data_IF_873654265108
#
_entry.id   IF_873654265108
#
_cell.length_a   1.000
_cell.length_b   1.000
_cell.length_c   1.000
_cell.angle_alpha   90.00
_cell.angle_beta   90.00
_cell.angle_gamma   90.00
#
_symmetry.space_group_name_H-M   'P 1'
#
loop_
_entity.id
_entity.type
_entity.pdbx_description
1 polymer ?
#
# COMPACT_ATOMS: atom_id res chain seq x y z
N UNK A 1 -0.36 18.94 9.47
CA UNK A 1 -1.16 18.59 8.29
C UNK A 1 -1.81 17.40 8.47
N UNK A 2 -3.26 17.19 7.95
CA UNK A 2 -3.79 15.97 7.91
C UNK A 2 -3.39 14.76 7.10
N UNK A 3 -2.94 13.98 8.09
CA UNK A 3 -2.63 12.58 7.51
C UNK A 3 -3.35 12.20 6.42
N UNK A 4 -2.64 11.88 5.02
CA UNK A 4 -3.23 11.02 4.46
C UNK A 4 -3.51 9.19 3.89
N UNK A 5 -2.58 8.74 4.90
CA UNK A 5 -2.97 7.16 5.33
C UNK A 5 -2.20 7.24 6.61
N UNK A 6 -2.97 6.13 7.25
CA UNK A 6 -2.33 5.75 8.91
C UNK A 6 -1.59 4.35 9.06
N UNK A 7 -0.77 4.61 9.32
CA UNK A 7 0.00 2.91 9.37
C UNK A 7 0.02 2.81 11.00
N UNK A 8 -0.64 1.09 10.56
CA UNK A 8 -0.41 0.35 12.13
C UNK A 8 0.56 -0.65 11.81
N UNK A 9 1.83 -0.62 12.62
CA UNK A 9 2.29 -1.96 12.71
C UNK A 9 2.45 -3.37 14.18
N UNK A 10 1.21 -3.00 14.87
CA UNK A 10 0.85 -3.66 15.97
C UNK A 10 0.70 -4.88 16.01
N UNK A 11 0.76 -5.24 14.85
CA UNK A 11 0.61 -7.01 14.58
C UNK A 11 1.91 -7.28 13.58
N UNK A 12 2.33 -7.10 13.17
CA UNK A 12 3.99 -7.06 13.07
C UNK A 12 3.45 -8.83 13.04
N UNK A 13 4.04 -9.24 11.69
CA UNK A 13 4.51 -9.10 10.05
C UNK A 13 3.67 -8.50 9.21
N UNK A 14 2.37 -8.49 9.75
CA UNK A 14 1.19 -7.68 8.76
C UNK A 14 1.07 -6.06 9.21
N UNK A 15 1.39 -5.60 8.27
CA UNK A 15 1.36 -3.93 7.90
C UNK A 15 -0.22 -3.56 7.60
N UNK A 16 -0.47 -2.72 8.60
CA UNK A 16 -2.16 -2.24 7.83
C UNK A 16 -1.73 -0.25 7.56
N UNK A 17 -1.61 -0.60 6.54
CA UNK A 17 -2.12 1.35 5.40
C UNK A 17 -3.42 1.61 5.74
N UNK A 18 -4.10 2.63 6.40
CA UNK A 18 -5.56 2.59 6.28
C UNK A 18 -5.50 4.10 5.53
N UNK A 19 -6.27 4.60 4.31
CA UNK A 19 -6.47 5.76 3.99
C UNK A 19 -7.68 6.82 4.47
N UNK A 20 -7.25 7.63 4.98
CA UNK A 20 -8.38 8.47 6.05
C UNK A 20 -9.53 9.64 5.00
N UNK A 21 -9.52 9.48 3.64
CA UNK A 21 -10.13 9.91 3.19
C UNK A 21 -9.64 11.81 3.10
N UNK A 22 -8.83 12.24 3.88
CA UNK A 22 -8.35 13.46 3.06
C UNK A 22 -7.82 13.58 1.83
N UNK A 23 -7.90 14.65 1.51
CA UNK A 23 -7.38 14.98 -0.14
C UNK A 23 -5.75 14.66 -0.22
N UNK A 24 -5.36 14.29 -0.81
CA UNK A 24 -3.81 14.33 -1.67
C UNK A 24 -3.12 15.95 -1.38
N UNK A 25 -2.24 16.10 -0.57
CA UNK A 25 -1.38 17.18 -1.09
C UNK A 25 0.19 16.85 -1.17
N UNK A 26 0.99 17.50 -2.14
CA UNK A 26 2.53 16.91 -2.00
C UNK A 26 2.85 16.57 -0.95
N UNK A 27 2.58 17.58 -0.01
CA UNK A 27 3.35 17.21 1.89
C UNK A 27 2.98 15.93 2.54
N UNK A 28 1.36 15.57 2.18
CA UNK A 28 0.74 14.48 3.19
C UNK A 28 0.80 13.15 2.04
N UNK A 29 1.22 13.24 1.02
CA UNK A 29 1.30 11.99 0.12
C UNK A 29 2.99 11.76 0.18
N UNK A 30 3.62 12.81 0.35
CA UNK A 30 5.31 12.34 0.58
C UNK A 30 5.57 11.32 1.72
N UNK A 31 4.90 12.28 3.13
CA UNK A 31 4.99 11.79 4.42
C UNK A 31 4.18 10.09 4.23
N UNK A 32 3.26 10.02 3.78
CA UNK A 32 2.64 8.56 3.24
C UNK A 32 3.65 7.63 2.93
N UNK A 33 4.19 8.06 1.53
CA UNK A 33 4.95 7.48 1.07
C UNK A 33 6.45 7.02 1.59
N UNK A 34 6.90 8.17 2.53
CA UNK A 34 8.36 7.60 3.61
C UNK A 34 7.73 6.99 4.76
N UNK A 35 6.84 7.59 5.27
CA UNK A 35 6.34 6.08 6.50
C UNK A 35 6.47 4.53 5.53
N UNK A 36 5.24 4.62 4.92
CA UNK A 36 5.39 3.57 4.16
C UNK A 36 6.99 2.42 3.97
N UNK A 37 7.81 3.22 3.47
CA UNK A 37 9.02 2.71 3.37
C UNK A 37 9.90 2.31 4.72
N UNK A 38 8.99 3.36 5.81
CA UNK A 38 9.94 2.94 7.13
C UNK A 38 9.35 1.45 7.68
N UNK A 39 8.61 0.92 7.30
CA UNK A 39 7.93 -0.12 7.24
C UNK A 39 8.99 -1.46 7.39
N UNK A 40 9.70 -1.25 6.55
CA UNK A 40 10.61 -2.02 5.90
C UNK A 40 12.10 -2.08 6.85
N UNK A 41 12.29 -0.56 7.51
CA UNK A 41 13.51 -0.96 8.50
C UNK A 41 13.95 -1.96 9.17
N UNK A 42 13.24 -2.91 9.71
CA UNK A 42 13.76 -4.23 10.19
C UNK A 42 14.13 -5.27 9.35
N UNK A 43 14.22 -4.73 8.33
CA UNK A 43 14.50 -5.57 6.93
C UNK A 43 14.26 -7.00 7.29
N UNK A 44 12.92 -7.46 7.64
CA UNK A 44 12.13 -8.88 8.01
C UNK A 44 10.91 -9.00 6.86
N UNK A 45 10.70 -10.10 6.75
CA UNK A 45 9.60 -10.83 6.04
C UNK A 45 8.42 -9.55 6.46
N UNK A 46 7.45 -9.29 5.53
CA UNK A 46 6.47 -8.72 5.65
C UNK A 46 5.55 -8.98 4.81
N UNK A 47 4.04 -8.41 4.97
CA UNK A 47 2.74 -8.39 4.42
C UNK A 47 2.51 -6.89 4.47
N UNK A 48 1.98 -6.11 3.66
CA UNK A 48 1.06 -4.68 3.65
C UNK A 48 -0.45 -5.20 3.33
N UNK A 49 -1.34 -4.68 4.09
CA UNK A 49 -2.95 -4.93 3.61
C UNK A 49 -3.14 -2.62 3.54
N UNK A 50 -3.24 -2.54 2.07
CA UNK A 50 -3.88 -1.05 2.05
C UNK A 50 -5.50 -1.22 2.27
N UNK A 51 -5.63 -0.66 3.38
CA UNK A 51 -7.06 -0.43 2.98
C UNK A 51 -7.39 1.04 2.35
N UNK A 52 -8.30 0.86 1.65
CA UNK A 52 -8.82 2.09 0.91
C UNK A 52 -10.13 1.93 0.43
N UNK A 53 -10.69 1.95 1.99
CA UNK A 53 -12.31 1.62 1.92
C UNK A 53 -12.62 3.66 2.06
N UNK A 54 -11.80 4.03 2.59
CA UNK A 54 -12.07 5.82 2.96
C UNK A 54 -11.40 6.46 1.30
N UNK A 55 -10.17 5.81 0.64
CA UNK A 55 -9.70 6.70 -0.43
C UNK A 55 -10.22 7.66 -0.92
N UNK A 56 -9.88 8.79 -1.08
CA UNK A 56 -10.37 10.07 -2.34
C UNK A 56 -9.59 9.50 -2.95
N UNK A 57 -9.74 10.02 -4.22
CA UNK A 57 -9.28 10.16 -5.56
C UNK A 57 -7.55 10.72 -5.68
N UNK A 58 -6.60 10.50 -5.71
CA UNK A 58 -5.75 11.04 -5.51
C UNK A 58 -5.24 12.11 -7.34
N UNK A 59 -4.59 12.81 -7.44
CA UNK A 59 -4.57 13.37 -8.40
C UNK A 59 -3.45 12.97 -9.53
N UNK A 60 -3.51 13.08 -10.79
CA UNK A 60 -2.80 12.36 -11.44
C UNK A 60 -1.34 12.85 -11.31
N UNK A 61 -0.90 13.76 -10.70
CA UNK A 61 0.57 14.18 -10.03
C UNK A 61 1.03 12.85 -9.20
N UNK A 62 0.18 12.96 -8.13
CA UNK A 62 0.24 11.84 -7.13
C UNK A 62 0.01 10.56 -7.37
N UNK A 63 -0.25 10.08 -8.71
CA UNK A 63 -0.49 8.82 -8.90
C UNK A 63 0.78 8.47 -9.35
N UNK A 64 1.39 9.90 -10.24
CA UNK A 64 3.12 9.41 -10.60
C UNK A 64 3.51 9.01 -9.71
N UNK A 65 3.54 9.93 -8.65
CA UNK A 65 4.28 9.79 -7.09
C UNK A 65 4.43 8.26 -6.88
N UNK A 66 3.31 8.09 -6.79
CA UNK A 66 3.24 6.19 -6.31
C UNK A 66 3.57 5.46 -6.92
N UNK A 67 3.76 5.81 -8.55
CA UNK A 67 4.52 4.86 -9.63
C UNK A 67 5.66 4.89 -9.48
N UNK A 68 6.19 5.97 -9.10
CA UNK A 68 7.80 6.67 -9.09
C UNK A 68 8.35 5.41 -7.79
N UNK A 69 7.44 5.71 -6.65
CA UNK A 69 8.20 5.21 -5.54
C UNK A 69 8.29 3.60 -5.48
N UNK A 70 7.30 3.00 -5.87
CA UNK A 70 6.96 1.60 -6.67
C UNK A 70 8.23 1.27 -7.17
N UNK A 71 8.79 1.82 -8.41
CA UNK A 71 9.68 1.56 -9.28
C UNK A 71 11.05 1.74 -8.41
N UNK A 72 11.75 3.10 -7.63
CA UNK A 72 12.35 3.13 -6.97
C UNK A 72 13.17 2.49 -5.10
N UNK A 73 11.31 1.80 -5.25
CA UNK A 73 12.05 0.87 -3.77
C UNK A 73 11.50 -0.40 -4.18
N UNK A 74 11.94 -0.75 -5.68
CA UNK A 74 11.19 -2.45 -6.03
C UNK A 74 12.23 -3.20 -5.71
N UNK A 75 13.41 -3.22 -5.40
CA UNK A 75 14.32 -4.10 -4.89
C UNK A 75 14.19 -4.25 -3.28
N UNK A 76 14.20 -2.86 -2.41
CA UNK A 76 13.40 -3.38 -1.30
C UNK A 76 12.43 -4.21 -1.31
N UNK A 77 10.90 -3.92 -2.09
CA UNK A 77 9.68 -4.42 -1.73
C UNK A 77 10.16 -6.06 -2.11
N UNK A 78 10.95 -6.08 -3.36
CA UNK A 78 11.11 -7.61 -3.69
C UNK A 78 11.60 -8.83 -2.66
N UNK A 79 12.87 -7.80 -1.67
CA UNK A 79 13.60 -8.12 -0.73
C UNK A 79 12.70 -8.53 0.30
N UNK A 80 11.68 -8.17 1.03
CA UNK A 80 11.08 -8.12 2.32
C UNK A 80 9.50 -8.37 2.65
N UNK A 81 8.81 -7.84 1.07
CA UNK A 81 7.55 -7.62 1.26
C UNK A 81 6.94 -8.98 0.17
N UNK A 82 6.29 -10.30 0.86
CA UNK A 82 5.74 -11.69 0.23
C UNK A 82 4.93 -11.13 -0.39
N UNK A 83 4.08 -10.09 -0.06
CA UNK A 83 3.04 -9.64 -0.81
C UNK A 83 1.86 -8.47 -0.22
N UNK A 84 0.89 -7.86 -1.42
CA UNK A 84 0.33 -6.89 -0.89
C UNK A 84 -1.11 -6.90 -1.05
N UNK A 85 -1.75 -6.88 -0.27
CA UNK A 85 -3.24 -7.06 -0.24
C UNK A 85 -3.69 -5.61 0.03
N UNK A 86 -4.83 -5.35 -1.44
CA UNK A 86 -5.75 -4.21 -1.58
C UNK A 86 -6.60 -4.47 -1.29
N UNK A 87 -7.70 -3.79 0.07
CA UNK A 87 -9.12 -3.55 0.38
C UNK A 87 -9.83 -2.20 -0.68
N UNK A 88 -10.00 -2.60 -1.81
CA UNK A 88 -10.68 -1.43 -2.37
C UNK A 88 -12.41 -1.64 -2.89
N UNK A 89 -13.23 -1.08 -2.48
CA UNK A 89 -14.68 -1.58 -2.36
C UNK A 89 -15.23 -0.12 -3.75
N UNK A 90 -14.45 0.34 -3.69
CA UNK A 90 -15.05 1.59 -5.14
C UNK A 90 -13.54 0.95 -6.37
N UNK A 91 -14.95 1.13 -7.10
CA UNK A 91 -14.55 0.85 -8.64
C UNK A 91 -13.43 2.02 -9.52
N UNK A 92 -13.58 3.03 -9.09
CA UNK A 92 -13.08 4.41 -9.46
C UNK A 92 -11.24 4.21 -8.87
N UNK A 93 -11.56 3.77 -7.56
CA UNK A 93 -10.13 3.66 -6.91
C UNK A 93 -9.84 2.49 -7.38
N UNK A 94 -10.06 1.43 -8.20
CA UNK A 94 -9.75 0.18 -8.96
C UNK A 94 -9.23 0.72 -10.25
N UNK A 95 -9.46 1.64 -10.65
CA UNK A 95 -9.38 2.17 -12.03
C UNK A 95 -8.39 2.76 -11.94
N UNK A 96 -7.98 3.86 -10.75
CA UNK A 96 -6.32 4.71 -10.52
C UNK A 96 -5.66 3.59 -10.23
N UNK A 97 -5.77 2.12 -9.47
CA UNK A 97 -4.64 0.89 -8.83
C UNK A 97 -4.30 0.92 -10.27
N UNK A 98 -4.82 0.47 -11.20
CA UNK A 98 -4.56 0.23 -12.55
C UNK A 98 -3.70 0.74 -13.73
N UNK A 99 -4.37 2.20 -13.35
CA UNK A 99 -3.35 3.97 -13.94
C UNK A 99 -2.19 3.42 -13.74
N UNK A 100 -1.62 3.62 -12.16
CA UNK A 100 -0.81 3.81 -11.31
C UNK A 100 0.28 2.06 -11.98
N UNK A 101 -0.65 1.11 -12.25
CA UNK A 101 0.37 -0.20 -12.28
C UNK A 101 0.69 -0.62 -13.90
N UNK A 102 -0.23 0.39 -14.51
CA UNK A 102 0.53 0.59 -16.15
C UNK A 102 1.49 0.90 -16.31
N UNK A 103 1.79 2.56 -15.35
CA UNK A 103 2.81 3.01 -15.49
C UNK A 103 3.83 2.25 -14.73
N UNK A 104 4.10 1.76 -13.72
CA UNK A 104 5.15 0.72 -12.89
C UNK A 104 4.33 -0.36 -12.96
N UNK A 105 4.39 -1.55 -13.02
CA UNK A 105 3.70 -2.72 -12.11
C UNK A 105 4.34 -2.80 -11.03
N UNK A 106 3.60 -3.62 -10.14
CA UNK A 106 3.70 -4.01 -8.93
C UNK A 106 5.02 -4.56 -8.46
N UNK A 107 5.88 -4.45 -7.56
CA UNK A 107 7.04 -5.64 -8.07
C UNK A 107 6.89 -6.89 -7.03
N UNK A 108 5.94 -6.82 -6.15
CA UNK A 108 5.59 -8.11 -5.55
C UNK A 108 4.19 -8.61 -5.85
N UNK A 109 3.90 -9.96 -5.41
CA UNK A 109 2.06 -10.39 -5.77
C UNK A 109 1.50 -9.27 -5.03
N UNK A 110 0.26 -9.44 -5.60
CA UNK A 110 -0.41 -8.64 -4.85
C UNK A 110 -2.43 -9.51 -5.44
N UNK A 111 -3.31 -8.89 -4.60
CA UNK A 111 -4.51 -8.99 -4.65
C UNK A 111 -5.37 -7.97 -4.26
N UNK A 112 -6.40 -7.75 -4.79
CA UNK A 112 -7.81 -6.95 -4.52
C UNK A 112 -9.06 -7.75 -3.47
N UNK A 113 -9.28 -6.90 -2.66
CA UNK A 113 -10.13 -7.89 -1.59
C UNK A 113 -11.39 -6.66 -1.38
N UNK A 114 -12.31 -6.54 -1.36
CA UNK A 114 -13.73 -6.38 -1.08
C UNK A 114 -13.91 -5.68 0.57
N UNK A 115 -13.02 -6.75 1.45
CA UNK A 115 -13.42 -6.56 2.71
C UNK A 115 -11.97 -7.11 3.36
N UNK A 116 -11.74 -6.75 4.81
CA UNK A 116 -10.36 -6.77 5.78
C UNK A 116 -10.11 -8.39 6.16
N UNK A 117 -11.49 -8.70 6.34
CA UNK A 117 -11.63 -10.60 6.81
C UNK A 117 -10.41 -11.46 5.86
N UNK A 118 -11.11 -11.38 4.00
CA UNK A 118 -10.84 -12.02 2.88
C UNK A 118 -9.23 -11.84 2.81
N UNK A 119 -8.51 -10.22 3.08
CA UNK A 119 -6.99 -9.71 2.64
C UNK A 119 -6.24 -10.32 3.68
N UNK A 120 -6.98 -10.39 4.95
CA UNK A 120 -6.36 -10.71 6.29
C UNK A 120 -6.21 -12.33 5.91
N UNK A 121 -6.80 -12.76 5.33
CA UNK A 121 -7.06 -14.48 5.12
C UNK A 121 -5.99 -14.84 4.34
N UNK A 122 -5.86 -14.41 2.91
CA UNK A 122 -5.15 -14.20 2.36
C UNK A 122 -3.06 -13.83 2.60
N UNK A 123 -3.22 -12.67 3.16
CA UNK A 123 -1.97 -12.11 3.87
C UNK A 123 -1.46 -12.98 4.66
N UNK A 124 -2.16 -14.16 5.44
CA UNK A 124 -1.53 -15.21 6.53
C UNK A 124 -1.03 -16.64 5.50
N UNK A 125 -1.46 -16.68 4.82
CA UNK A 125 -1.25 -17.64 3.81
C UNK A 125 0.01 -17.24 2.68
N UNK A 126 0.58 -15.97 3.53
CA UNK A 126 2.40 -15.71 2.63
C UNK A 126 3.53 -16.25 2.93
N UNK A 127 3.29 -17.07 4.13
CA UNK A 127 4.49 -17.70 4.80
C UNK A 127 5.46 -16.84 5.11
N UNK A 128 4.44 -15.68 6.41
CA UNK A 128 5.39 -14.69 6.81
C UNK A 128 6.26 -15.14 7.91
N UNK A 129 6.59 -16.45 8.34
CA UNK A 129 7.60 -16.51 9.70
C UNK A 129 8.69 -16.73 8.59
N UNK A 130 9.44 -16.07 9.86
CA UNK A 130 10.54 -16.07 9.54
C UNK A 130 11.23 -17.20 10.21
#
# INVERSE_FOLDING_TARGET
>A
MERYATIDESDFPIIRVRFTGKNSTDQNFQAYLDETKHCYRYEKKLAVIFDASLAVLPSFAHQKMQAKWLRENKKLMQSYCAGTAYIIPSLAIRAVLKIIFSLQKQPVPYQIFENEHEAEAWVKTLGLAS
#
